data_IF_163683707515
#
_entry.id   IF_163683707515
#
_cell.length_a   1.000
_cell.length_b   1.000
_cell.length_c   1.000
_cell.angle_alpha   90.00
_cell.angle_beta   90.00
_cell.angle_gamma   90.00
#
_symmetry.space_group_name_H-M   'P 1'
#
loop_
_entity.id
_entity.type
_entity.pdbx_description
1 polymer ?
#
# COMPACT_ATOMS: atom_id res chain seq x y z
N UNK A 1 -17.07 -38.43 49.31
CA UNK A 1 -18.91 -37.86 49.28
C UNK A 1 -18.65 -36.69 48.30
N UNK A 2 -17.59 -35.86 47.97
CA UNK A 2 -17.34 -34.76 47.57
C UNK A 2 -16.39 -35.30 46.01
N UNK A 3 -16.17 -36.29 45.99
CA UNK A 3 -15.60 -36.81 44.63
C UNK A 3 -16.74 -37.14 43.32
N UNK A 4 -17.79 -37.59 44.14
CA UNK A 4 -19.01 -37.80 43.64
C UNK A 4 -19.46 -36.66 42.65
N UNK A 5 -19.62 -35.84 43.34
CA UNK A 5 -20.70 -34.48 43.19
C UNK A 5 -19.37 -33.81 42.35
N UNK A 6 -18.20 -33.80 42.15
CA UNK A 6 -17.17 -32.93 41.35
C UNK A 6 -17.66 -33.78 39.82
N UNK A 7 -17.78 -35.54 39.31
CA UNK A 7 -17.78 -35.89 38.31
C UNK A 7 -19.76 -35.78 37.67
N UNK A 8 -20.11 -35.56 38.50
CA UNK A 8 -21.83 -35.04 37.79
C UNK A 8 -21.95 -33.97 38.01
N UNK A 9 -21.23 -33.05 38.38
CA UNK A 9 -21.17 -31.72 37.51
C UNK A 9 -20.35 -31.27 36.14
N UNK A 10 -19.08 -32.16 36.00
CA UNK A 10 -18.60 -32.26 35.05
C UNK A 10 -18.76 -32.66 33.93
N UNK A 11 -20.06 -33.68 33.93
CA UNK A 11 -20.79 -34.31 33.16
C UNK A 11 -22.13 -33.77 32.69
N UNK A 12 -22.88 -32.59 33.66
CA UNK A 12 -23.78 -31.44 33.25
C UNK A 12 -23.48 -30.61 32.27
N UNK A 13 -21.86 -30.12 32.80
CA UNK A 13 -20.70 -29.69 31.73
C UNK A 13 -21.24 -29.39 30.45
N UNK A 14 -20.71 -30.62 30.45
CA UNK A 14 -20.27 -31.54 28.99
C UNK A 14 -21.81 -31.85 28.50
N UNK A 15 -22.77 -31.98 28.61
CA UNK A 15 -23.97 -32.23 28.16
C UNK A 15 -24.86 -31.16 27.57
N UNK A 16 -24.02 -29.59 28.27
CA UNK A 16 -24.34 -28.24 28.05
C UNK A 16 -23.88 -27.88 26.38
N UNK A 17 -23.14 -28.53 25.95
CA UNK A 17 -22.15 -27.93 24.74
C UNK A 17 -22.88 -28.75 23.48
N UNK A 18 -24.38 -28.90 23.77
CA UNK A 18 -24.78 -29.37 22.38
C UNK A 18 -25.24 -28.33 21.71
N UNK A 19 -24.69 -27.96 20.33
CA UNK A 19 -24.49 -26.68 19.53
C UNK A 19 -26.36 -26.95 19.42
N UNK A 20 -27.01 -26.02 19.42
CA UNK A 20 -28.47 -25.48 19.42
C UNK A 20 -29.12 -26.44 18.07
N UNK A 21 -29.08 -27.02 17.71
CA UNK A 21 -29.30 -27.96 16.27
C UNK A 21 -30.89 -26.91 15.84
N UNK A 22 -30.30 -25.73 15.12
CA UNK A 22 -31.26 -24.90 14.98
C UNK A 22 -32.62 -26.05 13.89
N UNK A 23 -33.43 -25.89 15.21
CA UNK A 23 -34.95 -26.49 14.44
C UNK A 23 -35.11 -26.07 13.32
N UNK A 24 -35.00 -26.23 12.22
CA UNK A 24 -35.63 -25.77 10.93
C UNK A 24 -36.83 -26.02 10.92
N UNK A 25 -38.20 -24.77 10.60
CA UNK A 25 -39.29 -25.08 10.75
C UNK A 25 -39.51 -26.11 9.80
N UNK A 26 -40.57 -27.34 10.64
CA UNK A 26 -41.16 -28.22 10.03
C UNK A 26 -42.42 -27.53 9.37
N UNK A 27 -42.34 -27.21 8.39
CA UNK A 27 -43.49 -26.55 7.07
C UNK A 27 -43.32 -27.00 5.97
N UNK A 28 -44.36 -27.11 5.55
CA UNK A 28 -44.58 -27.99 3.93
C UNK A 28 -43.86 -27.69 3.17
N UNK A 29 -42.28 -27.25 3.05
CA UNK A 29 -41.93 -27.05 2.66
C UNK A 29 -40.12 -27.78 2.47
N UNK A 30 -39.88 -28.57 2.06
CA UNK A 30 -38.81 -29.55 2.57
C UNK A 30 -37.58 -28.58 2.11
N UNK A 31 -36.93 -27.91 2.87
CA UNK A 31 -35.34 -27.24 2.53
C UNK A 31 -34.40 -28.33 1.97
N UNK A 32 -33.87 -27.76 1.15
CA UNK A 32 -32.84 -28.11 -0.71
C UNK A 32 -31.73 -27.50 -0.14
N UNK A 33 -30.71 -28.32 0.58
CA UNK A 33 -29.06 -27.84 0.55
C UNK A 33 -28.85 -28.23 -0.76
N UNK A 34 -28.08 -27.32 -1.41
CA UNK A 34 -27.38 -27.20 -2.79
C UNK A 34 -25.83 -27.00 -2.38
N UNK A 35 -25.35 -27.68 -3.11
CA UNK A 35 -23.78 -27.14 -3.33
C UNK A 35 -22.93 -26.94 -4.58
N UNK A 36 -22.90 -26.06 -5.13
CA UNK A 36 -22.06 -25.37 -6.29
C UNK A 36 -21.07 -25.30 -6.16
N UNK A 37 -19.83 -26.07 -7.53
CA UNK A 37 -18.91 -25.79 -7.47
C UNK A 37 -18.25 -25.20 -8.77
N UNK A 38 -17.67 -23.82 -8.55
CA UNK A 38 -17.30 -22.86 -9.65
C UNK A 38 -15.85 -23.01 -10.12
N UNK A 39 -15.70 -23.75 -11.00
CA UNK A 39 -13.96 -24.12 -11.21
C UNK A 39 -13.28 -22.98 -12.15
N UNK A 40 -12.14 -22.74 -12.38
CA UNK A 40 -11.44 -22.22 -13.76
C UNK A 40 -12.49 -21.70 -15.06
N UNK A 41 -12.97 -23.03 -15.21
CA UNK A 41 -13.63 -22.61 -16.58
C UNK A 41 -14.97 -22.38 -16.12
N UNK A 42 -15.46 -21.65 -15.37
CA UNK A 42 -16.47 -21.04 -14.84
C UNK A 42 -16.59 -19.66 -14.61
N UNK A 43 -15.57 -19.08 -14.67
CA UNK A 43 -15.13 -17.97 -14.43
C UNK A 43 -14.68 -17.21 -15.77
N UNK A 44 -15.95 -15.97 -16.04
CA UNK A 44 -15.67 -15.10 -17.22
C UNK A 44 -14.20 -14.98 -17.60
N UNK A 45 -13.14 -14.16 -16.22
CA UNK A 45 -11.90 -13.79 -16.21
C UNK A 45 -11.38 -13.97 -15.11
N UNK A 46 -10.46 -14.05 -15.35
CA UNK A 46 -8.77 -14.08 -14.11
C UNK A 46 -7.87 -12.92 -14.38
N UNK A 47 -7.60 -11.86 -14.14
CA UNK A 47 -7.19 -10.59 -14.50
C UNK A 47 -6.25 -10.04 -13.17
N UNK A 48 -5.32 -9.74 -13.36
CA UNK A 48 -4.19 -8.62 -12.60
C UNK A 48 -4.10 -7.56 -13.39
N UNK A 49 -4.84 -6.36 -12.17
CA UNK A 49 -4.44 -4.88 -12.32
C UNK A 49 -3.77 -4.43 -11.12
N UNK A 50 -2.88 -3.04 -12.01
CA UNK A 50 -1.82 -2.15 -11.48
C UNK A 50 -2.57 -1.33 -11.17
N UNK A 51 -2.28 -1.20 -9.44
CA UNK A 51 -3.07 0.15 -8.62
C UNK A 51 -1.57 0.96 -8.76
N UNK A 52 -1.53 1.99 -9.53
CA UNK A 52 -0.51 2.79 -8.90
C UNK A 52 -0.78 3.59 -7.90
N UNK A 53 0.08 3.26 -6.96
CA UNK A 53 -0.53 3.93 -5.71
C UNK A 53 0.78 5.11 -5.21
N UNK A 54 -0.29 5.93 -4.46
CA UNK A 54 0.35 6.76 -3.52
C UNK A 54 0.66 6.36 -2.26
N UNK A 55 1.81 6.54 -1.81
CA UNK A 55 1.73 6.40 -0.20
C UNK A 55 1.40 7.66 0.89
N UNK A 56 1.27 8.61 -0.01
CA UNK A 56 1.20 9.47 1.23
C UNK A 56 0.32 9.49 2.72
N UNK A 57 -0.22 7.82 2.84
CA UNK A 57 -0.01 7.58 4.16
C UNK A 57 0.62 6.57 5.05
N UNK A 58 1.38 5.83 3.74
CA UNK A 58 2.86 5.38 4.53
C UNK A 58 3.38 5.67 5.28
N UNK A 59 4.08 5.06 6.29
CA UNK A 59 5.05 5.17 7.39
C UNK A 59 6.18 4.98 6.90
N UNK A 60 6.74 4.78 5.30
CA UNK A 60 7.97 4.32 4.93
C UNK A 60 7.61 5.13 3.20
N UNK A 61 9.21 5.91 2.93
CA UNK A 61 9.06 6.35 1.52
C UNK A 61 10.25 5.11 1.14
N UNK A 62 10.23 4.66 -0.34
CA UNK A 62 11.24 3.85 -0.94
C UNK A 62 11.40 4.57 -2.07
N UNK A 63 12.52 3.96 -2.59
CA UNK A 63 13.93 4.66 -3.44
C UNK A 63 14.62 3.39 -4.49
N UNK A 64 14.46 3.13 -5.67
CA UNK A 64 15.23 1.88 -6.42
C UNK A 64 13.87 1.26 -7.27
N UNK A 65 14.49 -0.03 -7.40
CA UNK A 65 13.95 -0.69 -8.03
C UNK A 65 13.99 -2.29 -7.96
N UNK A 66 13.52 -2.86 -7.25
CA UNK A 66 13.39 -4.37 -6.64
C UNK A 66 12.12 -5.09 -7.22
N UNK A 67 12.51 -6.24 -8.17
CA UNK A 67 11.45 -7.09 -8.31
C UNK A 67 10.37 -5.81 -9.71
N UNK A 68 9.03 -6.31 -9.47
CA UNK A 68 8.62 -5.68 -10.44
C UNK A 68 7.84 -4.14 -10.20
N UNK A 69 8.69 -3.64 -8.86
CA UNK A 69 8.35 -1.86 -8.14
C UNK A 69 9.53 -1.06 -9.00
N UNK A 70 9.42 -0.26 -9.31
CA UNK A 70 10.48 1.31 -9.77
C UNK A 70 9.77 2.07 -8.88
N UNK A 71 10.29 2.44 -7.79
CA UNK A 71 10.07 3.52 -6.68
C UNK A 71 10.95 5.05 -6.78
N UNK A 72 10.05 5.79 -6.39
CA UNK A 72 10.47 7.31 -6.18
C UNK A 72 10.09 8.08 -5.52
N UNK A 73 10.95 8.87 -4.32
CA UNK A 73 9.93 9.76 -3.48
C UNK A 73 10.17 11.05 -3.95
N UNK A 74 9.29 11.77 -3.66
CA UNK A 74 8.81 13.40 -3.10
C UNK A 74 9.09 13.79 -2.23
N UNK A 75 9.49 14.75 -1.78
CA UNK A 75 9.86 15.57 -0.49
C UNK A 75 9.42 16.75 -0.97
N UNK A 76 8.09 17.48 0.42
CA UNK A 76 8.15 18.89 0.60
C UNK A 76 8.42 19.28 2.08
N UNK A 77 8.85 20.21 2.04
CA UNK A 77 9.17 21.22 2.98
C UNK A 77 8.51 22.50 3.24
N UNK A 78 7.43 22.88 3.79
CA UNK A 78 6.50 24.23 3.84
C UNK A 78 6.44 25.26 5.36
N UNK A 79 7.18 24.13 5.81
CA UNK A 79 6.68 25.02 7.70
C UNK A 79 8.37 25.18 7.81
N UNK A 80 8.24 26.89 7.42
CA UNK A 80 9.40 27.63 7.93
C UNK A 80 9.24 28.28 9.31
N UNK A 81 8.30 28.00 10.10
CA UNK A 81 7.89 29.07 11.17
C UNK A 81 9.15 29.21 11.87
N UNK A 82 10.16 28.37 12.58
CA UNK A 82 11.32 28.67 13.28
C UNK A 82 12.45 29.49 12.58
N UNK A 83 12.09 29.78 11.53
CA UNK A 83 12.75 30.97 10.63
C UNK A 83 12.31 32.12 11.06
N UNK A 84 10.83 32.18 10.86
CA UNK A 84 10.48 33.31 10.46
C UNK A 84 10.23 34.03 12.32
N UNK A 85 10.10 32.96 13.46
CA UNK A 85 10.23 33.37 14.37
C UNK A 85 11.69 33.96 15.05
N UNK A 86 12.66 33.85 14.45
CA UNK A 86 13.41 34.28 15.03
C UNK A 86 13.50 35.82 14.53
N UNK A 87 13.88 36.98 15.44
CA UNK A 87 13.71 38.49 15.02
C UNK A 87 14.10 38.71 14.22
N UNK A 88 14.83 38.39 13.17
CA UNK A 88 15.54 38.70 12.08
C UNK A 88 14.56 39.16 11.23
N UNK A 89 14.44 39.83 10.34
CA UNK A 89 13.97 40.08 8.97
C UNK A 89 14.62 39.72 8.02
N UNK A 90 14.13 39.64 6.95
CA UNK A 90 14.48 37.99 6.47
C UNK A 90 15.94 38.84 5.38
N UNK A 91 16.16 40.09 5.43
CA UNK A 91 17.76 41.03 4.96
C UNK A 91 18.33 40.20 5.54
N UNK A 92 18.27 39.78 6.89
CA UNK A 92 19.33 39.64 8.41
C UNK A 92 19.61 37.83 8.56
N UNK A 93 19.22 37.06 7.80
CA UNK A 93 19.69 35.67 7.86
C UNK A 93 20.25 34.66 6.01
N UNK A 94 21.18 34.36 6.31
CA UNK A 94 22.01 33.91 4.69
C UNK A 94 21.71 32.47 5.04
N UNK A 95 21.06 31.96 4.25
CA UNK A 95 21.97 30.30 4.28
C UNK A 95 22.80 29.63 3.86
N UNK A 96 23.82 29.20 4.85
CA UNK A 96 25.40 29.32 4.63
C UNK A 96 25.20 27.36 3.82
N UNK A 97 24.86 26.33 4.64
CA UNK A 97 24.32 25.19 4.07
C UNK A 97 22.96 24.68 4.13
N UNK A 98 22.87 23.70 3.47
CA UNK A 98 21.21 23.12 3.59
C UNK A 98 21.37 21.75 3.05
N UNK A 99 20.72 20.77 4.17
CA UNK A 99 20.91 19.15 4.09
C UNK A 99 19.87 18.58 4.09
N UNK A 100 18.92 17.90 3.26
CA UNK A 100 18.09 16.68 3.38
C UNK A 100 18.24 15.32 4.16
N UNK A 101 17.93 14.95 5.40
CA UNK A 101 18.61 14.10 5.78
C UNK A 101 17.30 12.73 6.05
N UNK A 102 17.63 12.05 5.74
CA UNK A 102 16.09 10.68 5.30
C UNK A 102 17.19 9.31 6.39
N UNK A 103 16.03 9.33 7.26
CA UNK A 103 16.42 8.09 7.99
C UNK A 103 16.72 6.33 7.58
N UNK A 104 17.39 5.64 7.13
CA UNK A 104 16.93 4.21 6.73
C UNK A 104 15.88 3.78 7.54
N UNK A 105 15.04 3.13 6.65
CA UNK A 105 14.56 1.66 7.56
C UNK A 105 15.05 0.27 7.29
N UNK A 106 15.22 -0.06 6.03
CA UNK A 106 15.42 -0.99 5.21
C UNK A 106 15.76 -1.19 3.96
N UNK A 107 16.45 -1.80 3.64
CA UNK A 107 17.17 -2.34 2.38
C UNK A 107 16.61 -3.64 1.70
N UNK A 108 16.55 -3.80 0.83
CA UNK A 108 16.22 -5.00 -0.33
C UNK A 108 16.88 -5.19 -1.34
N UNK A 109 17.76 -5.95 -1.65
CA UNK A 109 19.10 -6.46 -2.26
C UNK A 109 19.79 -6.03 -2.17
N UNK A 110 20.64 -5.01 -2.94
CA UNK A 110 22.12 -4.79 -2.71
C UNK A 110 22.01 -3.32 -3.06
N UNK A 111 22.16 -2.23 -2.06
CA UNK A 111 22.31 -1.20 -2.75
C UNK A 111 23.30 -0.41 -2.86
N UNK A 112 24.15 -1.25 -1.94
CA UNK A 112 26.06 -0.55 -2.59
C UNK A 112 26.16 -0.06 -3.74
N UNK A 113 25.78 -0.64 -5.04
CA UNK A 113 25.69 -0.12 -6.54
C UNK A 113 25.02 1.46 -6.38
N UNK A 114 24.00 1.48 -5.77
CA UNK A 114 23.45 2.31 -6.38
C UNK A 114 23.64 4.37 -5.75
N UNK A 115 23.20 4.34 -7.10
CA UNK A 115 23.77 6.31 -6.77
C UNK A 115 22.23 6.86 -7.19
N UNK A 116 22.37 7.39 -5.80
CA UNK A 116 20.48 8.57 -6.20
C UNK A 116 21.25 9.67 -6.89
N UNK A 117 19.47 10.13 -7.42
CA UNK A 117 19.96 11.71 -8.01
C UNK A 117 18.69 11.84 -7.71
N UNK A 118 18.83 13.35 -7.44
CA UNK A 118 17.46 14.51 -7.23
C UNK A 118 17.19 15.20 -8.06
N UNK A 119 16.35 15.95 -7.92
CA UNK A 119 15.43 16.82 -8.97
C UNK A 119 14.09 17.90 -8.03
N UNK A 120 14.54 19.03 -8.93
CA UNK A 120 13.93 20.08 -8.24
C UNK A 120 12.66 19.81 -9.40
N UNK A 121 11.78 19.70 -8.57
CA UNK A 121 10.07 20.12 -9.02
C UNK A 121 10.21 21.50 -9.37
N UNK A 122 9.44 21.64 -10.70
CA UNK A 122 8.95 23.35 -10.78
C UNK A 122 8.08 24.14 -9.75
N UNK A 123 9.09 25.25 -9.74
CA UNK A 123 8.30 25.83 -8.42
C UNK A 123 7.28 26.65 -8.78
N UNK A 124 6.13 26.10 -9.15
CA UNK A 124 5.00 27.14 -9.59
C UNK A 124 3.74 26.36 -9.09
N UNK A 125 2.68 26.76 -9.25
CA UNK A 125 1.68 26.02 -8.27
C UNK A 125 0.58 25.52 -9.53
N UNK A 126 1.04 25.25 -10.92
CA UNK A 126 0.78 24.15 -11.82
C UNK A 126 1.26 23.01 -11.35
N UNK A 127 2.37 23.28 -10.61
CA UNK A 127 3.26 21.51 -10.21
C UNK A 127 3.05 21.43 -8.56
N UNK A 128 2.03 21.86 -8.08
CA UNK A 128 1.54 21.84 -6.38
C UNK A 128 0.86 20.75 -6.42
N UNK A 129 1.43 19.64 -5.97
CA UNK A 129 0.55 18.26 -5.63
C UNK A 129 0.13 18.30 -4.16
N UNK A 130 -1.24 18.10 -4.31
CA UNK A 130 -2.42 17.65 -3.22
C UNK A 130 -3.13 16.16 -2.92
N UNK A 131 -3.15 16.27 -1.61
CA UNK A 131 -3.72 14.82 -1.29
C UNK A 131 -4.69 14.10 -2.27
N UNK A 132 -5.77 15.46 -2.57
CA UNK A 132 -6.68 15.29 -3.85
C UNK A 132 -6.41 14.56 -5.48
N UNK A 133 -5.30 15.04 -5.66
CA UNK A 133 -4.22 14.37 -6.58
C UNK A 133 -4.62 13.14 -7.34
N UNK A 134 -4.55 13.15 -8.62
CA UNK A 134 -4.53 12.30 -9.38
C UNK A 134 -2.88 11.75 -9.16
N UNK A 135 -2.12 10.30 -8.88
CA UNK A 135 -0.53 10.24 -9.15
C UNK A 135 -0.39 10.03 -10.51
N UNK A 136 -0.79 9.30 -10.99
CA UNK A 136 -0.64 9.15 -12.45
C UNK A 136 -0.73 10.59 -13.21
N UNK A 137 -1.78 11.09 -13.06
CA UNK A 137 -1.44 12.21 -13.75
C UNK A 137 -0.73 13.99 -13.46
N UNK A 138 -0.42 13.13 -12.14
CA UNK A 138 0.23 14.29 -11.55
C UNK A 138 2.07 13.61 -11.80
N UNK A 139 2.58 12.92 -11.77
CA UNK A 139 3.92 12.45 -12.27
C UNK A 139 3.87 12.53 -13.81
N UNK A 140 3.16 12.23 -14.67
CA UNK A 140 3.08 12.82 -16.17
C UNK A 140 3.17 14.05 -16.20
N UNK A 141 2.43 14.84 -15.59
CA UNK A 141 2.84 16.13 -15.65
C UNK A 141 4.39 16.86 -15.24
N UNK A 142 4.98 16.22 -13.99
CA UNK A 142 5.99 16.78 -13.70
C UNK A 142 7.14 15.93 -14.07
N UNK A 143 6.86 15.04 -14.47
CA UNK A 143 8.75 14.30 -14.35
C UNK A 143 9.23 14.43 -16.24
N UNK A 144 8.29 15.39 -17.17
CA UNK A 144 9.40 16.18 -18.02
C UNK A 144 10.05 17.17 -17.73
N UNK A 145 9.37 17.94 -16.65
CA UNK A 145 9.86 18.87 -16.40
C UNK A 145 10.97 19.43 -15.03
N UNK A 146 11.32 18.33 -14.70
CA UNK A 146 12.15 17.88 -13.47
C UNK A 146 13.75 18.55 -13.50
N UNK A 147 14.15 19.23 -12.89
CA UNK A 147 15.22 19.98 -13.01
C UNK A 147 16.61 19.09 -12.57
N UNK A 148 17.81 18.56 -12.91
CA UNK A 148 18.53 17.52 -11.86
C UNK A 148 19.17 18.74 -11.20
N UNK A 149 19.34 18.26 -9.51
CA UNK A 149 20.11 18.65 -8.46
C UNK A 149 21.66 17.87 -8.59
N UNK A 150 21.55 16.85 -8.06
CA UNK A 150 22.82 16.41 -7.60
C UNK A 150 22.41 14.83 -7.83
N UNK A 151 23.83 14.10 -7.92
CA UNK A 151 24.19 12.46 -7.64
C UNK A 151 24.91 12.44 -6.78
N UNK A 152 24.81 11.21 -6.00
CA UNK A 152 25.68 10.96 -5.00
C UNK A 152 25.24 9.68 -4.74
N UNK A 153 26.25 8.77 -4.27
CA UNK A 153 26.39 7.48 -3.85
C UNK A 153 25.28 6.88 -2.57
N UNK A 154 24.89 5.70 -2.61
CA UNK A 154 24.31 5.41 -1.16
C UNK A 154 24.87 5.26 -0.15
N UNK A 155 24.67 5.42 1.14
CA UNK A 155 25.41 5.87 2.25
C UNK A 155 24.25 4.85 3.52
N UNK A 156 24.84 3.43 3.75
CA UNK A 156 23.90 2.97 4.85
C UNK A 156 23.17 4.02 6.20
N UNK A 157 22.34 3.80 6.67
CA UNK A 157 22.27 4.33 8.10
C UNK A 157 21.33 5.74 7.67
N UNK A 158 21.93 6.60 7.27
CA UNK A 158 21.15 8.11 7.15
C UNK A 158 21.59 8.04 5.45
N UNK A 159 20.72 9.16 4.59
CA UNK A 159 20.82 9.58 3.33
C UNK A 159 21.04 10.77 3.58
N UNK A 160 22.30 11.57 3.79
CA UNK A 160 22.32 13.05 3.54
C UNK A 160 22.55 13.84 1.82
N UNK A 161 21.34 14.50 1.77
CA UNK A 161 21.31 15.03 0.44
C UNK A 161 21.45 16.58 0.78
N UNK A 162 22.67 16.81 0.00
CA UNK A 162 23.24 18.59 -0.37
C UNK A 162 21.84 18.97 -1.46
N UNK A 163 21.43 20.39 -0.62
CA UNK A 163 20.86 21.38 -1.28
C UNK A 163 21.41 22.44 -1.61
N UNK A 164 21.28 22.79 -2.79
CA UNK A 164 21.64 24.24 -3.27
C UNK A 164 20.91 25.55 -2.09
N UNK A 165 22.43 26.67 -1.75
CA UNK A 165 21.63 27.59 -0.71
C UNK A 165 20.45 28.55 -1.23
N UNK A 166 20.63 28.71 -2.59
CA UNK A 166 19.92 29.52 -3.50
C UNK A 166 18.47 28.62 -3.61
N UNK A 167 18.28 27.47 -3.63
CA UNK A 167 17.24 26.63 -3.66
C UNK A 167 16.37 26.37 -2.32
N UNK A 168 17.10 26.49 -1.19
CA UNK A 168 17.08 26.52 0.11
C UNK A 168 16.51 27.94 0.74
N UNK A 169 16.90 28.83 0.04
CA UNK A 169 16.74 30.45 0.11
C UNK A 169 15.30 30.63 -0.34
N UNK A 170 15.01 29.87 -1.74
CA UNK A 170 14.11 30.47 -2.49
C UNK A 170 12.84 29.49 -1.85
N UNK A 171 12.67 28.54 -0.87
CA UNK A 171 11.84 27.72 0.09
C UNK A 171 11.28 28.13 1.47
N UNK A 172 12.31 28.74 2.05
CA UNK A 172 12.06 29.66 3.31
C UNK A 172 11.05 31.36 2.76
N UNK A 173 12.36 31.86 1.78
CA UNK A 173 11.60 33.32 1.54
C UNK A 173 11.52 33.20 -0.30
N UNK A 174 10.23 32.47 -0.36
CA UNK A 174 9.93 32.76 -1.90
C UNK A 174 9.52 34.17 -2.14
N UNK A 175 10.00 34.53 -3.36
CA UNK A 175 9.39 35.81 -4.38
C UNK A 175 7.91 35.34 -4.53
N UNK A 176 7.10 36.53 -4.93
CA UNK A 176 5.71 36.41 -5.65
C UNK A 176 5.75 35.42 -6.56
N UNK A 177 4.93 34.76 -6.86
CA UNK A 177 4.82 33.23 -7.73
C UNK A 177 5.72 32.17 -7.60
N UNK A 178 6.56 32.19 -6.59
CA UNK A 178 7.34 30.54 -6.02
C UNK A 178 6.56 30.12 -5.13
N UNK A 179 6.41 28.71 -5.89
CA UNK A 179 5.76 27.76 -4.53
C UNK A 179 6.73 26.88 -4.46
N UNK A 180 7.05 26.29 -3.48
CA UNK A 180 7.66 25.31 -2.89
C UNK A 180 7.21 23.81 -3.15
N UNK A 181 7.50 23.29 -4.70
CA UNK A 181 7.04 22.29 -4.39
C UNK A 181 7.37 20.74 -4.18
N UNK A 182 9.64 21.08 -3.89
CA UNK A 182 10.42 19.97 -3.22
C UNK A 182 10.80 19.63 -4.13
N UNK A 183 11.50 18.54 -3.64
CA UNK A 183 12.44 17.47 -5.02
C UNK A 183 11.94 16.26 -4.94
N UNK A 184 12.18 15.76 -5.66
CA UNK A 184 12.14 13.92 -6.31
C UNK A 184 13.59 13.09 -6.14
N UNK A 185 13.20 12.41 -5.31
CA UNK A 185 14.44 11.22 -5.14
C UNK A 185 14.10 10.23 -5.98
N UNK A 186 15.14 9.90 -6.84
CA UNK A 186 15.46 9.03 -7.91
C UNK A 186 16.64 8.23 -7.50
N UNK A 187 16.64 7.40 -8.81
CA UNK A 187 18.17 6.25 -8.44
C UNK A 187 18.47 5.92 -9.56
N UNK A 188 19.93 5.72 -9.66
CA UNK A 188 20.36 5.16 -11.06
C UNK A 188 21.00 3.79 -10.69
N UNK A 189 21.05 3.02 -10.80
CA UNK A 189 21.02 1.64 -10.83
C UNK A 189 22.34 0.78 -12.22
N UNK A 190 23.53 0.29 -11.68
CA UNK A 190 24.21 -0.55 -13.06
C UNK A 190 23.73 -2.18 -13.15
N UNK A 191 22.28 -1.87 -12.91
CA UNK A 191 21.26 -3.27 -13.54
C UNK A 191 20.96 -4.46 -11.95
N UNK A 192 21.42 -3.93 -11.10
CA UNK A 192 21.14 -5.05 -10.13
C UNK A 192 19.67 -4.23 -9.60
N UNK A 193 18.78 -5.28 -8.69
CA UNK A 193 18.29 -5.39 -8.42
C UNK A 193 17.74 -4.94 -6.71
N UNK A 194 17.61 -3.23 -6.61
CA UNK A 194 17.37 -2.97 -4.89
C UNK A 194 16.67 -1.73 -5.03
N UNK A 195 16.24 -2.22 -2.59
CA UNK A 195 15.28 -0.87 -3.04
C UNK A 195 15.72 0.03 -1.57
N UNK A 196 15.57 1.18 -1.39
CA UNK A 196 15.88 1.28 -0.09
C UNK A 196 14.55 1.90 0.64
N UNK A 197 14.01 1.76 1.84
CA UNK A 197 12.74 1.81 2.48
C UNK A 197 13.54 3.13 3.27
N UNK A 198 13.15 4.51 3.49
CA UNK A 198 12.98 5.56 4.63
C UNK A 198 11.83 5.81 5.41
N UNK A 199 12.45 6.51 6.55
CA UNK A 199 11.32 6.60 7.40
C UNK A 199 10.25 7.61 6.76
N UNK A 200 8.77 8.12 6.74
CA UNK A 200 8.03 8.70 6.09
C UNK A 200 7.75 9.97 7.47
N UNK A 201 7.16 11.21 7.13
CA UNK A 201 6.56 12.00 8.22
C UNK A 201 5.02 11.35 8.74
N UNK A 202 4.90 10.50 8.58
CA UNK A 202 3.86 9.42 8.95
C UNK A 202 4.21 8.73 10.23
N UNK A 203 5.03 8.34 10.37
CA UNK A 203 6.16 7.66 11.24
C UNK A 203 5.60 8.12 12.68
N UNK A 204 5.44 7.60 13.71
CA UNK A 204 4.94 7.87 15.17
C UNK A 204 6.16 8.38 15.80
N UNK A 205 7.77 8.16 15.33
CA UNK A 205 8.65 9.07 15.75
C UNK A 205 8.98 10.04 15.14
N UNK A 206 9.24 11.44 15.44
CA UNK A 206 9.45 12.69 14.74
C UNK A 206 10.95 12.57 14.49
N UNK A 207 11.88 12.11 15.12
CA UNK A 207 13.12 11.98 15.41
C UNK A 207 13.60 11.25 13.93
N UNK A 208 12.85 10.59 13.59
CA UNK A 208 13.45 9.54 12.34
C UNK A 208 12.63 10.69 10.82
N UNK A 209 11.67 11.06 11.13
CA UNK A 209 11.24 12.19 9.72
C UNK A 209 12.26 12.54 8.51
N UNK A 210 11.89 12.65 7.29
CA UNK A 210 13.08 13.60 6.91
C UNK A 210 12.26 14.92 7.15
N UNK A 211 13.97 15.43 7.31
CA UNK A 211 14.44 16.49 7.52
C UNK A 211 15.23 17.29 7.08
N UNK A 212 14.96 18.55 6.64
CA UNK A 212 15.65 19.63 6.13
C UNK A 212 16.73 20.72 6.99
N UNK A 213 18.09 20.58 7.11
CA UNK A 213 18.59 21.35 8.07
C UNK A 213 19.34 22.18 7.39
N UNK A 214 19.04 23.44 7.75
CA UNK A 214 19.85 24.82 7.29
C UNK A 214 20.80 25.16 8.21
N UNK A 215 22.07 25.56 8.13
CA UNK A 215 22.65 26.51 8.96
C UNK A 215 22.92 27.50 8.30
N UNK A 216 22.10 28.64 9.06
CA UNK A 216 22.30 30.10 8.67
C UNK A 216 22.77 31.02 9.42
N UNK A 217 23.94 32.27 8.86
CA UNK A 217 24.03 33.70 9.70
C UNK A 217 23.28 34.20 9.51
N UNK A 218 22.81 34.60 10.82
CA UNK A 218 21.80 35.29 11.50
C UNK A 218 22.94 36.54 11.99
N UNK A 219 22.46 37.57 11.51
CA UNK A 219 22.66 39.36 11.59
C UNK A 219 21.96 40.16 12.31
N UNK A 220 22.03 40.35 13.65
CA UNK A 220 21.53 40.98 14.62
C UNK A 220 22.22 42.30 15.33
N UNK A 221 21.53 42.89 16.10
CA UNK A 221 22.23 44.46 16.28
C UNK A 221 23.29 43.87 17.43
N UNK A 222 23.38 42.69 17.87
CA UNK A 222 24.48 42.01 19.01
C UNK A 222 25.41 41.71 18.25
N UNK A 223 25.93 40.96 16.73
CA UNK A 223 26.68 41.00 15.91
C UNK A 223 25.89 39.72 15.07
N UNK A 224 27.06 39.08 14.65
CA UNK A 224 26.68 37.68 13.71
C UNK A 224 26.77 36.40 14.37
N UNK A 225 26.02 35.44 14.43
CA UNK A 225 25.72 34.38 15.11
C UNK A 225 25.61 33.24 13.89
N UNK A 226 25.95 32.09 13.75
CA UNK A 226 25.96 30.84 12.81
C UNK A 226 24.62 30.32 13.91
N UNK A 227 23.60 29.77 13.22
CA UNK A 227 22.52 28.80 13.59
C UNK A 227 21.48 27.74 12.87
N UNK A 228 21.64 26.86 13.33
CA UNK A 228 21.24 25.28 12.52
C UNK A 228 19.38 25.51 12.79
N UNK A 229 19.04 25.36 12.03
CA UNK A 229 17.45 25.19 11.89
C UNK A 229 17.10 23.93 11.32
N UNK A 230 16.24 22.92 11.97
CA UNK A 230 15.64 22.29 11.26
C UNK A 230 14.20 22.20 10.96
N UNK A 231 13.84 22.11 9.85
CA UNK A 231 12.56 21.61 9.50
C UNK A 231 11.93 20.22 8.78
N UNK A 232 10.77 19.86 9.22
CA UNK A 232 10.38 18.34 8.71
C UNK A 232 9.78 18.67 7.62
N UNK A 233 9.47 17.53 7.05
CA UNK A 233 8.55 17.38 5.62
C UNK A 233 7.57 17.40 6.09
N UNK A 234 6.14 18.30 5.70
CA UNK A 234 5.37 18.41 5.70
C UNK A 234 4.49 17.71 4.84
N UNK A 235 4.86 17.01 3.84
CA UNK A 235 4.58 15.98 2.70
C UNK A 235 5.09 15.34 2.33
N UNK A 236 5.22 14.07 2.42
CA UNK A 236 6.09 13.47 1.39
C UNK A 236 4.97 11.99 1.10
N UNK A 237 5.98 11.17 0.08
CA UNK A 237 5.37 9.78 -0.23
C UNK A 237 6.13 9.23 -1.70
N UNK A 238 6.06 7.81 -2.04
CA UNK A 238 6.18 7.24 -2.82
C UNK A 238 5.51 7.02 -3.97
N UNK A 239 6.11 7.30 -5.40
CA UNK A 239 5.73 6.74 -6.46
C UNK A 239 5.94 5.71 -6.51
N UNK A 240 5.37 4.83 -7.29
CA UNK A 240 5.61 3.45 -7.44
C UNK A 240 4.89 3.10 -9.05
N UNK A 241 6.17 2.73 -9.76
CA UNK A 241 5.33 2.35 -11.43
C UNK A 241 6.02 0.85 -11.41
N UNK A 242 5.38 0.13 -12.89
CA UNK A 242 5.57 -1.19 -13.03
C UNK A 242 6.81 -1.31 -13.70
N UNK A 243 7.47 -1.83 -13.00
CA UNK A 243 9.32 -2.55 -13.83
C UNK A 243 9.09 -3.38 -14.86
N UNK A 244 8.90 -2.85 -15.86
CA UNK A 244 9.00 -4.68 -16.67
C UNK A 244 10.18 -5.54 -16.63
N UNK A 245 10.25 -6.54 -15.99
CA UNK A 245 11.25 -7.72 -15.72
C UNK A 245 11.23 -8.66 -16.43
N UNK A 246 10.27 -8.85 -17.73
CA UNK A 246 9.72 -9.39 -18.75
C UNK A 246 9.34 -10.80 -18.35
N UNK A 247 9.12 -11.54 -17.19
CA UNK A 247 8.05 -12.38 -16.37
C UNK A 247 7.28 -11.93 -15.83
N UNK A 248 5.77 -11.65 -15.76
CA UNK A 248 5.31 -11.60 -14.92
C UNK A 248 4.44 -12.54 -14.96
N UNK A 249 3.98 -13.10 -13.23
CA UNK A 249 2.46 -14.55 -13.44
C UNK A 249 1.29 -13.73 -14.09
N UNK A 250 0.94 -14.82 -14.81
CA UNK A 250 -0.61 -14.55 -15.36
C UNK A 250 -1.76 -13.71 -14.28
N UNK A 251 -1.85 -14.33 -13.11
CA UNK A 251 -2.27 -14.11 -12.33
C UNK A 251 -1.62 -14.47 -10.61
N UNK A 252 -1.81 -13.02 -10.16
CA UNK A 252 -0.78 -12.91 -8.90
C UNK A 252 -1.26 -11.55 -7.92
N UNK A 253 -0.75 -11.51 -6.42
CA UNK A 253 -1.11 -10.08 -6.10
C UNK A 253 0.24 -9.62 -5.75
N UNK A 254 0.65 -8.34 -5.17
CA UNK A 254 1.84 -8.03 -4.88
C UNK A 254 1.59 -6.46 -3.82
N UNK A 255 3.08 -6.63 -3.32
CA UNK A 255 3.10 -5.36 -2.22
C UNK A 255 4.18 -4.19 -3.13
N UNK A 256 4.63 -3.26 -2.77
CA UNK A 256 5.41 -1.89 -3.06
C UNK A 256 4.50 -1.71 -4.86
N UNK A 257 4.73 -2.44 -5.93
CA UNK A 257 4.09 -2.33 -6.94
C UNK A 257 2.53 -2.91 -6.92
N UNK A 258 1.41 -2.21 -6.38
CA UNK A 258 0.75 -2.84 -6.33
C UNK A 258 -0.36 -3.19 -7.13
N UNK A 259 -0.55 -4.92 -6.69
CA UNK A 259 -1.36 -5.58 -7.85
C UNK A 259 -1.91 -6.18 -7.38
N UNK A 260 -3.68 -6.34 -7.81
CA UNK A 260 -4.13 -7.17 -7.34
C UNK A 260 -5.14 -7.98 -8.29
N UNK A 261 -5.47 -9.36 -7.54
CA UNK A 261 -6.08 -10.14 -9.27
C UNK A 261 -7.45 -10.09 -8.39
N UNK A 262 -8.37 -10.16 -10.04
CA UNK A 262 -9.72 -10.13 -10.04
C UNK A 262 -10.22 -11.56 -10.70
N UNK A 263 -11.24 -11.27 -10.23
CA UNK A 263 -11.83 -12.73 -10.34
C UNK A 263 -13.30 -12.23 -10.65
N UNK A 264 -14.17 -12.24 -12.58
CA UNK A 264 -15.05 -12.42 -12.72
C UNK A 264 -15.79 -13.33 -12.90
N UNK A 265 -17.52 -13.60 -12.62
CA UNK A 265 -17.99 -14.39 -13.34
C UNK A 265 -19.95 -14.16 -13.15
N UNK A 266 -20.23 -14.26 -14.44
CA UNK A 266 -22.10 -13.98 -14.44
C UNK A 266 -22.35 -15.00 -13.54
N UNK A 267 -22.00 -16.08 -13.14
CA UNK A 267 -22.61 -17.39 -12.33
C UNK A 267 -22.71 -17.20 -10.91
N UNK A 268 -21.92 -16.03 -10.23
CA UNK A 268 -21.98 -15.59 -8.83
C UNK A 268 -23.01 -15.17 -8.52
N UNK A 269 -23.48 -14.48 -9.08
CA UNK A 269 -24.84 -13.71 -8.31
C UNK A 269 -26.27 -14.94 -8.77
N UNK A 270 -26.11 -15.04 -9.54
CA UNK A 270 -27.14 -16.96 -9.70
C UNK A 270 -27.08 -17.89 -8.76
N UNK A 271 -25.97 -18.19 -8.73
CA UNK A 271 -25.50 -19.12 -7.12
C UNK A 271 -26.28 -19.14 -6.34
N UNK A 272 -26.18 -17.91 -5.88
CA UNK A 272 -26.56 -17.75 -4.34
C UNK A 272 -28.10 -16.66 -4.41
N UNK A 273 -28.53 -15.94 -5.20
CA UNK A 273 -29.71 -15.12 -5.09
C UNK A 273 -30.79 -15.94 -4.76
N UNK A 274 -31.76 -15.42 -3.81
CA UNK A 274 -32.46 -15.85 -3.17
C UNK A 274 -32.41 -17.20 -2.51
N UNK A 275 -31.40 -17.50 -1.80
CA UNK A 275 -30.96 -18.56 -1.40
C UNK A 275 -30.65 -18.32 0.05
N UNK A 276 -29.90 -19.03 1.09
CA UNK A 276 -29.44 -18.93 2.51
C UNK A 276 -28.32 -19.27 2.27
N UNK A 277 -26.99 -18.53 2.32
CA UNK A 277 -25.65 -19.18 2.05
C UNK A 277 -24.92 -19.61 3.19
N UNK A 278 -24.86 -20.62 3.05
CA UNK A 278 -24.73 -21.67 4.32
C UNK A 278 -22.87 -21.43 4.77
N UNK A 279 -22.58 -21.86 3.33
CA UNK A 279 -20.89 -21.73 3.32
C UNK A 279 -20.71 -21.39 2.01
N UNK A 280 -19.31 -20.42 2.01
CA UNK A 280 -18.75 -20.17 0.69
C UNK A 280 -17.24 -20.22 0.77
N UNK A 281 -16.14 -20.87 -0.05
CA UNK A 281 -14.65 -20.95 -0.05
C UNK A 281 -14.65 -20.24 -0.63
N UNK A 282 -12.88 -19.92 -1.17
CA UNK A 282 -12.48 -19.71 -2.54
C UNK A 282 -11.27 -20.60 -1.99
N UNK A 283 -10.60 -21.20 -3.00
CA UNK A 283 -9.29 -22.16 -3.41
C UNK A 283 -8.26 -21.71 -4.44
N UNK A 284 -7.58 -21.45 -4.22
CA UNK A 284 -6.11 -21.42 -4.82
C UNK A 284 -5.18 -21.77 -4.45
N UNK A 285 -4.47 -22.11 -5.60
CA UNK A 285 -2.72 -22.73 -5.10
C UNK A 285 -1.78 -22.24 -5.86
N UNK A 286 -1.08 -21.86 -4.55
CA UNK A 286 0.17 -20.70 -4.83
C UNK A 286 1.25 -21.67 -5.89
N UNK A 287 1.64 -20.62 -6.80
CA UNK A 287 2.89 -21.15 -7.51
C UNK A 287 4.24 -20.28 -6.70
N UNK A 288 5.19 -21.37 -5.98
CA UNK A 288 6.08 -21.10 -5.70
C UNK A 288 7.31 -20.53 -6.20
N UNK A 289 7.72 -20.77 -7.32
CA UNK A 289 8.58 -20.66 -8.06
C UNK A 289 8.55 -19.04 -8.87
N UNK A 290 7.16 -18.84 -8.42
CA UNK A 290 6.92 -17.11 -8.85
C UNK A 290 6.74 -16.27 -7.93
N UNK A 291 6.55 -16.95 -6.86
CA UNK A 291 6.06 -16.19 -5.45
C UNK A 291 7.24 -15.77 -4.77
N UNK A 292 7.01 -14.59 -3.85
CA UNK A 292 8.37 -14.30 -3.11
C UNK A 292 7.68 -13.49 -1.86
N UNK A 293 8.55 -14.39 -0.61
CA UNK A 293 7.93 -13.94 0.85
C UNK A 293 8.55 -13.68 1.81
N UNK A 294 9.05 -12.46 2.20
CA UNK A 294 9.84 -12.20 2.76
C UNK A 294 9.52 -12.37 4.53
N UNK A 295 8.33 -12.99 4.63
CA UNK A 295 7.73 -13.63 5.67
C UNK A 295 7.36 -15.00 5.55
N UNK A 296 7.35 -15.58 6.80
CA UNK A 296 6.28 -16.96 6.70
C UNK A 296 5.01 -17.05 6.13
N UNK A 297 4.65 -16.15 6.36
CA UNK A 297 2.55 -16.12 6.19
C UNK A 297 2.72 -14.71 5.93
N UNK A 298 2.30 -14.25 4.76
CA UNK A 298 1.35 -13.05 4.05
C UNK A 298 -0.49 -12.99 4.37
N UNK A 299 -0.86 -12.14 4.91
CA UNK A 299 -1.91 -12.08 4.70
C UNK A 299 -2.95 -11.55 3.37
N UNK A 300 -3.89 -11.88 3.24
CA UNK A 300 -4.70 -11.74 1.63
C UNK A 300 -6.18 -11.77 2.83
N UNK A 301 -6.65 -10.92 1.11
CA UNK A 301 -7.93 -10.42 1.69
C UNK A 301 -8.88 -10.47 0.18
N UNK A 302 -9.67 -10.63 0.30
CA UNK A 302 -10.83 -11.22 -0.77
C UNK A 302 -11.87 -9.82 -0.16
N UNK A 303 -12.63 -9.34 -1.65
CA UNK A 303 -14.20 -9.02 -1.66
C UNK A 303 -14.46 -8.56 -2.86
N UNK A 304 -15.88 -7.61 -2.84
CA UNK A 304 -16.35 -7.46 -4.32
C UNK A 304 -15.42 -6.16 -4.50
N UNK A 305 -15.95 -5.75 -6.02
CA UNK A 305 -15.27 -4.65 -6.68
C UNK A 305 -16.81 -4.48 -7.70
N UNK A 306 -16.88 -3.47 -7.87
CA UNK A 306 -18.02 -2.83 -9.20
C UNK A 306 -17.61 -2.27 -10.08
N UNK A 307 -18.33 -2.13 -11.73
CA UNK A 307 -17.94 -1.60 -12.34
C UNK A 307 -17.14 -0.15 -12.58
N UNK A 308 -17.84 0.85 -11.82
CA UNK A 308 -17.65 1.81 -11.51
C UNK A 308 -16.05 1.69 -10.30
N UNK A 309 -15.73 1.46 -9.82
CA UNK A 309 -14.53 0.54 -9.30
C UNK A 309 -13.39 0.15 -10.42
N UNK A 310 -13.61 -0.57 -11.49
CA UNK A 310 -13.24 -1.08 -12.54
C UNK A 310 -12.65 -0.03 -13.28
N UNK A 311 -13.88 0.93 -13.81
CA UNK A 311 -13.47 2.23 -14.61
C UNK A 311 -12.39 3.36 -13.79
N UNK A 312 -12.51 3.95 -12.67
CA UNK A 312 -11.68 4.82 -12.20
C UNK A 312 -10.77 4.53 -11.45
N UNK A 313 -10.37 3.00 -11.60
CA UNK A 313 -9.11 2.28 -10.63
C UNK A 313 -9.37 2.51 -8.93
N UNK A 314 -10.28 3.05 -8.68
CA UNK A 314 -10.36 3.59 -7.42
C UNK A 314 -11.15 1.90 -6.66
N UNK A 315 -10.64 0.95 -6.57
CA UNK A 315 -10.71 0.03 -5.79
C UNK A 315 -10.66 0.30 -4.31
N UNK A 316 -11.98 1.13 -4.07
CA UNK A 316 -11.99 1.04 -2.72
C UNK A 316 -13.29 0.14 -2.17
N UNK A 317 -13.10 -0.48 -1.16
CA UNK A 317 -13.24 -1.65 -0.46
C UNK A 317 -15.05 -1.73 -0.49
N UNK A 318 -15.41 -2.90 -0.77
CA UNK A 318 -16.73 -3.24 -0.38
C UNK A 318 -16.39 -3.43 1.65
N UNK A 319 -17.48 -3.10 2.21
CA UNK A 319 -17.53 -2.65 3.74
C UNK A 319 -16.97 -4.43 4.29
N UNK A 320 -17.30 -5.90 3.57
CA UNK A 320 -16.54 -6.72 3.84
C UNK A 320 -15.42 -7.66 3.57
N UNK A 321 -14.25 -7.94 4.16
CA UNK A 321 -13.04 -8.15 3.58
C UNK A 321 -12.86 -9.20 4.32
N UNK A 322 -12.91 -10.32 3.98
CA UNK A 322 -12.29 -11.74 4.81
C UNK A 322 -11.19 -12.15 4.33
N UNK A 323 -10.10 -11.76 5.70
CA UNK A 323 -8.87 -12.20 5.94
C UNK A 323 -8.40 -13.83 5.96
N UNK A 324 -7.26 -14.10 5.18
CA UNK A 324 -6.67 -15.47 5.36
C UNK A 324 -4.91 -15.50 5.04
N UNK A 325 -4.70 -16.42 5.95
CA UNK A 325 -3.35 -16.55 5.98
C UNK A 325 -2.71 -17.29 4.90
N UNK A 326 -1.43 -17.16 4.19
CA UNK A 326 -0.86 -17.66 3.07
C UNK A 326 0.70 -18.31 3.74
N UNK A 327 0.77 -19.34 3.63
CA UNK A 327 2.14 -19.80 4.02
C UNK A 327 3.21 -20.28 3.07
N UNK A 328 4.25 -20.11 3.33
CA UNK A 328 5.25 -19.69 2.80
C UNK A 328 5.47 -21.41 2.25
N UNK A 329 5.49 -22.37 2.87
CA UNK A 329 5.25 -23.58 2.76
C UNK A 329 4.01 -24.40 2.15
N UNK A 330 3.08 -23.49 2.71
CA UNK A 330 1.64 -24.61 2.21
C UNK A 330 0.89 -23.92 0.84
N UNK A 331 1.36 -24.80 -0.48
CA UNK A 331 0.75 -24.26 -1.40
C UNK A 331 -0.69 -24.21 -1.67
N UNK A 332 -1.34 -24.72 -1.04
CA UNK A 332 -3.13 -24.39 -1.26
C UNK A 332 -3.40 -23.19 -0.22
N UNK A 333 -4.21 -22.77 -0.46
CA UNK A 333 -4.71 -21.66 0.41
C UNK A 333 -6.60 -21.71 0.02
N UNK A 334 -7.51 -21.59 1.19
CA UNK A 334 -8.76 -21.82 1.21
C UNK A 334 -9.13 -20.32 2.04
N UNK A 335 -9.83 -19.28 1.33
CA UNK A 335 -10.07 -18.52 1.78
C UNK A 335 -11.58 -18.46 1.84
N UNK A 336 -12.21 -18.11 3.10
CA UNK A 336 -13.86 -18.06 3.58
C UNK A 336 -14.07 -16.93 2.55
N UNK A 337 -15.30 -17.11 1.43
CA UNK A 337 -15.80 -15.43 1.33
C UNK A 337 -17.66 -15.68 1.72
N UNK A 338 -18.05 -16.17 2.62
CA UNK A 338 -19.57 -16.34 2.70
C UNK A 338 -20.09 -14.89 3.05
N UNK A 339 -19.40 -14.02 4.34
CA UNK A 339 -20.36 -12.53 4.39
C UNK A 339 -19.73 -12.14 2.81
N UNK A 340 -18.61 -12.38 2.52
CA UNK A 340 -18.74 -11.11 1.12
C UNK A 340 -19.16 -11.76 0.36
N UNK A 341 -20.05 -13.05 -0.35
CA UNK A 341 -21.00 -13.61 -0.74
C UNK A 341 -22.37 -13.03 -0.51
N UNK A 342 -22.79 -12.85 1.13
CA UNK A 342 -23.86 -12.13 1.63
C UNK A 342 -24.23 -10.49 0.97
N UNK A 343 -22.64 -10.03 0.99
CA UNK A 343 -22.58 -8.40 0.65
C UNK A 343 -22.90 -8.13 -1.00
N UNK A 344 -22.89 -9.76 -1.76
CA UNK A 344 -23.30 -9.19 -2.89
C UNK A 344 -24.72 -9.78 -3.04
N UNK A 345 -25.25 -10.62 -2.53
CA UNK A 345 -26.84 -10.77 -2.49
C UNK A 345 -27.79 -9.60 -1.66
N UNK A 346 -27.07 -9.08 -0.96
CA UNK A 346 -27.44 -7.72 -0.25
C UNK A 346 -27.83 -6.69 -0.82
N UNK A 347 -26.23 -6.58 -2.09
CA UNK A 347 -26.60 -5.39 -2.82
C UNK A 347 -26.53 -6.04 -4.29
N UNK A 348 -27.75 -6.84 -4.82
CA UNK A 348 -27.59 -7.38 -6.13
C UNK A 348 -28.45 -6.57 -6.93
N UNK A 349 -28.80 -5.15 -5.92
CA UNK A 349 -29.23 -3.90 -7.42
C UNK A 349 -28.23 -2.94 -7.78
N UNK A 350 -26.63 -3.21 -7.47
CA UNK A 350 -25.57 -2.59 -7.79
C UNK A 350 -24.92 -3.80 -8.72
N UNK A 351 -24.00 -2.91 -9.79
CA UNK A 351 -23.48 -3.51 -10.75
C UNK A 351 -22.38 -3.84 -10.46
N UNK A 352 -22.30 -5.23 -9.64
CA UNK A 352 -21.67 -6.06 -9.05
C UNK A 352 -20.48 -7.14 -10.16
N UNK A 353 -19.43 -6.86 -10.31
CA UNK A 353 -18.51 -7.42 -11.24
C UNK A 353 -17.44 -8.60 -11.05
N UNK A 354 -17.38 -8.85 -9.36
CA UNK A 354 -16.96 -10.06 -9.43
C UNK A 354 -15.88 -9.93 -8.14
N UNK A 355 -14.96 -10.44 -7.69
CA UNK A 355 -14.22 -10.76 -6.41
C UNK A 355 -13.04 -10.15 -7.01
N UNK A 356 -11.99 -9.02 -5.77
CA UNK A 356 -10.46 -9.07 -5.94
C UNK A 356 -10.01 -9.78 -4.42
N UNK A 357 -8.63 -10.15 -4.60
CA UNK A 357 -7.99 -10.48 -4.52
C UNK A 357 -6.55 -9.33 -3.85
N UNK A 358 -6.22 -9.05 -2.55
CA UNK A 358 -4.96 -8.34 -2.46
C UNK A 358 -4.27 -8.68 -1.33
N UNK A 359 -3.17 -8.43 -1.31
CA UNK A 359 -2.21 -8.44 0.34
C UNK A 359 -2.75 -7.42 1.17
N UNK A 360 -2.44 -8.13 2.32
CA UNK A 360 -2.26 -7.24 3.07
C UNK A 360 -1.20 -6.26 3.42
N UNK A 361 -1.50 -5.13 4.05
CA UNK A 361 -0.28 -4.07 3.94
C UNK A 361 0.22 -3.66 2.77
N UNK A 362 -0.34 -3.81 1.50
CA UNK A 362 0.03 -3.69 0.57
C UNK A 362 0.85 -2.51 0.16
N UNK A 363 0.94 -1.01 0.96
CA UNK A 363 2.08 -0.20 0.87
C UNK A 363 3.71 -0.85 1.89
N UNK A 364 3.63 -1.75 2.64
CA UNK A 364 4.59 -2.86 3.51
C UNK A 364 5.63 -3.44 2.65
N UNK A 365 7.03 -3.65 2.10
CA UNK A 365 7.35 -4.34 1.48
C UNK A 365 6.97 -4.74 0.22
N UNK A 366 7.56 -6.06 -0.17
CA UNK A 366 8.06 -6.28 -1.70
C UNK A 366 7.73 -7.83 -1.83
N UNK A 367 6.44 -8.18 -1.36
CA UNK A 367 5.98 -9.33 -0.96
C UNK A 367 5.52 -9.71 -2.60
N UNK A 368 5.26 -10.68 -2.89
CA UNK A 368 4.74 -11.44 -4.31
C UNK A 368 4.02 -12.63 -4.15
N UNK A 369 2.58 -13.04 -4.69
CA UNK A 369 2.15 -14.11 -4.42
C UNK A 369 1.44 -14.57 -5.61
N UNK A 370 2.37 -15.21 -6.76
CA UNK A 370 1.28 -16.07 -7.75
C UNK A 370 0.51 -16.94 -7.68
N UNK A 371 -0.67 -17.13 -8.15
CA UNK A 371 -1.36 -18.10 -8.05
C UNK A 371 -1.78 -19.09 -9.30
N UNK A 372 -1.73 -20.16 -9.31
CA UNK A 372 -2.00 -21.23 -10.53
C UNK A 372 -3.29 -20.46 -11.00
N UNK A 373 -3.65 -19.82 -12.25
CA UNK A 373 -5.10 -19.83 -12.54
C UNK A 373 -6.02 -21.31 -12.87
N UNK A 374 -5.33 -22.23 -13.26
CA UNK A 374 -6.15 -23.27 -13.50
C UNK A 374 -6.71 -23.97 -12.42
N UNK A 375 -6.28 -23.87 -11.31
CA UNK A 375 -6.51 -24.41 -9.68
C UNK A 375 -7.82 -23.59 -9.24
N UNK A 376 -8.26 -22.36 -10.12
CA UNK A 376 -8.97 -21.50 -9.01
C UNK A 376 -10.52 -22.20 -9.16
N UNK A 377 -11.07 -22.23 -7.76
CA UNK A 377 -12.39 -23.15 -7.42
C UNK A 377 -12.61 -22.12 -6.11
N UNK A 378 -14.11 -21.84 -6.49
CA UNK A 378 -15.33 -21.51 -5.13
C UNK A 378 -16.46 -22.56 -4.98
N UNK A 379 -16.59 -23.14 -4.20
CA UNK A 379 -17.73 -23.73 -3.57
C UNK A 379 -18.53 -22.77 -2.73
N UNK A 380 -19.61 -22.88 -3.12
CA UNK A 380 -20.79 -22.40 -2.45
C UNK A 380 -21.53 -23.39 -2.14
N UNK A 381 -22.33 -23.21 -0.59
CA UNK A 381 -23.38 -24.23 -0.14
C UNK A 381 -24.53 -23.59 0.72
N UNK A 382 -25.40 -23.85 0.07
CA UNK A 382 -26.53 -22.74 -0.08
C UNK A 382 -28.14 -23.54 0.73
N UNK A 383 -29.07 -22.98 0.97
CA UNK A 383 -30.48 -23.63 1.42
C UNK A 383 -31.58 -22.96 0.72
N UNK A 384 -32.35 -23.63 -0.18
CA UNK A 384 -33.61 -22.95 -0.52
C UNK A 384 -34.69 -23.61 0.14
N UNK A 385 -35.79 -22.49 0.14
CA UNK A 385 -36.62 -22.84 1.15
C UNK A 385 -38.21 -23.08 0.81
#
# INVERSE_FOLDING_TARGET
MHKLWFFLTLFILMASCEKDQVQLPSGPGTATVDSVLLTHDDFDSLTVKYNSSSSSSSIYNYVGGYRDADCKTVLVFTNFTALHDTDADADSLVVTSAHIILSEYQTWGNPESFTFQTFLIPQTEEYSWSDTSDFDTYWQSVNPQLTPLNTFPYTPDSLVIPIGTDVADSWWNPEEDVTNNGIVLNYHSAGEDAMVGYYSSEYSSVSNWPRLELTCTVFDSSGTKDSTFTVYANRDFTYSELRNTGTTPPFFVSQGAIRRAFITSSLLLPAVEGKSINYAEISLTVNPLESHFDHDSLTVYVGLFTSEDWETKNFLFSSYQNPAKIYKDNPTVSIPVTEVLMDLQDNSGTAVNGLFIRLGSELYGFNQIAFDPDSVQMKIVTTEF
#
